data_IF_338800715267
#
_entry.id   IF_338800715267
#
_cell.length_a   1.000
_cell.length_b   1.000
_cell.length_c   1.000
_cell.angle_alpha   90.00
_cell.angle_beta   90.00
_cell.angle_gamma   90.00
#
_symmetry.space_group_name_H-M   'P 1'
#
loop_
_entity.id
_entity.type
_entity.pdbx_description
1 polymer ?
#
# COMPACT_ATOMS: atom_id res chain seq x y z
N UNK A 1 34.11 4.04 -3.99
CA UNK A 1 33.45 2.99 -3.65
C UNK A 1 32.08 3.11 -2.70
N UNK A 2 31.32 3.74 -3.54
CA UNK A 2 29.58 3.82 -3.10
C UNK A 2 29.61 2.40 -1.80
N UNK A 3 29.44 2.90 -0.75
CA UNK A 3 28.90 1.98 0.15
C UNK A 3 27.28 1.77 -0.12
N UNK A 4 26.84 1.33 -0.50
CA UNK A 4 25.50 1.13 -1.11
C UNK A 4 24.76 0.67 0.69
N UNK A 5 24.08 1.57 1.18
CA UNK A 5 23.51 2.34 2.00
C UNK A 5 22.40 1.19 2.37
N UNK A 6 22.41 -0.02 2.75
CA UNK A 6 21.26 -0.98 2.76
C UNK A 6 20.15 0.13 3.68
N UNK A 7 18.88 -0.15 2.82
CA UNK A 7 17.35 0.51 3.86
C UNK A 7 17.26 -0.21 4.40
N UNK A 8 17.82 -0.45 5.96
CA UNK A 8 17.34 -1.62 6.92
C UNK A 8 16.17 -1.37 7.79
N UNK A 9 15.34 -0.26 7.20
CA UNK A 9 13.91 -0.21 6.94
C UNK A 9 12.68 -1.13 6.26
N UNK A 10 13.54 -1.33 5.08
CA UNK A 10 12.96 -1.67 3.69
C UNK A 10 13.24 -2.96 4.32
N UNK A 11 14.47 -3.63 4.82
CA UNK A 11 15.30 -5.08 5.11
C UNK A 11 14.08 -5.87 6.30
N UNK A 12 13.86 -4.89 7.23
CA UNK A 12 12.98 -5.28 8.33
C UNK A 12 11.29 -5.41 8.05
N UNK A 13 10.77 -4.18 7.45
CA UNK A 13 9.83 -4.69 6.77
C UNK A 13 9.50 -5.92 6.10
N UNK A 14 10.11 -6.06 4.83
CA UNK A 14 9.93 -7.60 4.08
C UNK A 14 10.35 -8.76 5.06
N UNK A 15 11.18 -8.86 6.09
CA UNK A 15 11.61 -9.82 7.27
C UNK A 15 10.33 -10.09 8.04
N UNK A 16 9.83 -9.01 8.68
CA UNK A 16 8.39 -9.03 9.17
C UNK A 16 7.23 -9.63 8.51
N UNK A 17 7.02 -9.37 6.87
CA UNK A 17 5.95 -9.48 6.48
C UNK A 17 6.42 -11.07 5.66
N UNK A 18 7.58 -11.83 5.74
CA UNK A 18 7.94 -13.25 5.17
C UNK A 18 7.63 -13.87 6.45
N UNK A 19 8.20 -13.00 7.43
CA UNK A 19 7.61 -14.30 8.66
C UNK A 19 6.25 -14.31 9.31
N UNK A 20 5.53 -13.56 8.77
CA UNK A 20 4.10 -13.27 9.04
C UNK A 20 3.25 -14.15 7.79
N UNK A 21 3.73 -14.48 6.93
CA UNK A 21 2.74 -14.92 5.60
C UNK A 21 2.79 -16.37 5.46
N UNK A 22 3.77 -17.04 6.22
CA UNK A 22 4.10 -18.72 6.48
C UNK A 22 2.89 -19.02 7.39
N UNK A 23 2.72 -18.22 8.78
CA UNK A 23 1.75 -18.62 9.56
C UNK A 23 0.55 -18.32 9.02
N UNK A 24 0.18 -17.57 8.71
CA UNK A 24 -1.08 -16.86 8.39
C UNK A 24 -1.47 -18.07 7.09
N UNK A 25 -0.63 -17.99 6.23
CA UNK A 25 -0.77 -18.76 5.08
C UNK A 25 -1.42 -20.56 5.38
N UNK A 26 -0.61 -21.15 6.59
CA UNK A 26 -0.85 -22.10 7.66
C UNK A 26 -2.48 -22.39 7.74
N UNK A 27 -2.89 -21.01 8.60
CA UNK A 27 -4.16 -20.87 9.16
C UNK A 27 -5.09 -20.90 8.10
N UNK A 28 -5.06 -20.52 7.08
CA UNK A 28 -5.80 -20.68 5.83
C UNK A 28 -6.22 -21.59 5.21
N UNK A 29 -5.31 -22.40 5.13
CA UNK A 29 -5.34 -23.37 4.41
C UNK A 29 -5.95 -24.43 5.41
N UNK A 30 -6.21 -24.83 6.82
CA UNK A 30 -6.41 -25.30 7.97
C UNK A 30 -8.18 -24.89 7.86
N UNK A 31 -8.52 -23.63 7.63
CA UNK A 31 -9.28 -23.27 7.64
C UNK A 31 -10.62 -23.90 6.20
N UNK A 32 -9.53 -23.98 5.13
CA UNK A 32 -10.14 -24.33 3.91
C UNK A 32 -10.21 -26.14 4.07
N UNK A 33 -9.40 -26.79 4.23
CA UNK A 33 -9.36 -28.02 5.16
C UNK A 33 -10.71 -28.62 5.73
N UNK A 34 -11.26 -27.18 7.14
CA UNK A 34 -12.32 -27.47 7.87
C UNK A 34 -13.42 -27.40 7.09
N UNK A 35 -13.80 -26.53 5.68
CA UNK A 35 -14.62 -26.03 5.35
C UNK A 35 -15.01 -27.23 3.87
N UNK A 36 -13.96 -27.41 3.12
CA UNK A 36 -14.07 -28.51 2.16
C UNK A 36 -14.40 -30.40 3.63
N UNK A 37 -14.14 -30.19 4.64
CA UNK A 37 -14.58 -31.78 5.06
C UNK A 37 -16.53 -31.55 6.01
N UNK A 38 -16.88 -30.42 5.23
CA UNK A 38 -18.50 -30.28 5.91
C UNK A 38 -18.54 -29.89 7.16
N UNK A 39 -17.34 -29.73 8.18
CA UNK A 39 -17.37 -29.28 9.54
C UNK A 39 -17.60 -28.06 9.87
N UNK A 40 -17.90 -26.90 8.91
CA UNK A 40 -17.17 -25.78 8.93
C UNK A 40 -18.37 -24.47 8.16
N UNK A 41 -20.02 -25.48 7.90
CA UNK A 41 -20.93 -24.64 7.62
C UNK A 41 -21.93 -23.32 8.88
N UNK A 42 -20.38 -22.70 9.37
CA UNK A 42 -21.15 -21.83 10.49
C UNK A 42 -20.77 -20.07 10.16
N UNK A 43 -21.52 -19.32 10.74
CA UNK A 43 -21.26 -17.58 10.76
C UNK A 43 -20.02 -17.28 11.08
N UNK A 44 -18.81 -18.40 12.33
CA UNK A 44 -17.88 -18.10 13.20
C UNK A 44 -16.95 -18.82 12.00
N UNK A 45 -16.72 -19.94 11.09
CA UNK A 45 -16.13 -19.94 10.41
C UNK A 45 -16.64 -19.35 9.22
N UNK A 46 -17.21 -18.89 8.40
CA UNK A 46 -17.21 -17.62 7.52
C UNK A 46 -16.06 -16.89 8.24
N UNK A 47 -16.62 -15.74 8.97
CA UNK A 47 -15.88 -14.50 9.81
C UNK A 47 -14.23 -15.12 10.03
N UNK A 48 -13.70 -15.76 10.28
CA UNK A 48 -12.26 -16.73 10.48
C UNK A 48 -11.68 -16.67 9.18
N UNK A 49 -12.22 -17.37 8.16
CA UNK A 49 -12.11 -17.34 6.90
C UNK A 49 -11.94 -16.20 5.96
N UNK A 50 -12.82 -15.23 6.06
CA UNK A 50 -12.57 -13.75 6.14
C UNK A 50 -11.39 -12.65 6.86
N UNK A 51 -11.41 -13.32 7.74
CA UNK A 51 -10.44 -12.18 8.74
C UNK A 51 -9.25 -12.91 8.07
N UNK A 52 -8.73 -14.44 7.77
CA UNK A 52 -7.41 -14.91 7.62
C UNK A 52 -7.15 -14.10 6.00
N UNK A 53 -8.38 -14.09 5.11
CA UNK A 53 -7.77 -13.65 3.86
C UNK A 53 -7.63 -12.22 3.86
N UNK A 54 -8.31 -11.18 4.73
CA UNK A 54 -8.07 -9.75 5.03
C UNK A 54 -6.45 -9.74 5.65
N UNK A 55 -6.16 -10.37 6.24
CA UNK A 55 -4.73 -10.46 6.94
C UNK A 55 -3.85 -10.60 5.93
N UNK A 56 -3.90 -11.64 5.40
CA UNK A 56 -2.92 -11.98 3.96
C UNK A 56 -2.82 -11.13 3.09
N UNK A 57 -3.97 -10.39 2.66
CA UNK A 57 -3.72 -9.34 1.89
C UNK A 57 -3.35 -7.79 2.44
N UNK A 58 -3.59 -7.68 3.54
CA UNK A 58 -2.74 -6.40 4.09
C UNK A 58 -1.48 -7.21 4.38
N UNK A 59 -1.01 -8.52 4.99
CA UNK A 59 0.21 -8.15 4.60
C UNK A 59 1.05 -8.53 3.05
N UNK A 60 0.50 -8.72 2.30
CA UNK A 60 1.16 -8.37 0.82
C UNK A 60 1.21 -7.31 0.06
N UNK A 61 0.10 -6.38 0.67
CA UNK A 61 0.48 -5.05 0.57
C UNK A 61 1.62 -4.11 1.59
N UNK A 62 1.46 -4.53 2.72
CA UNK A 62 2.35 -4.36 3.19
C UNK A 62 4.05 -4.46 3.04
N UNK A 63 4.35 -5.40 2.68
CA UNK A 63 5.29 -6.46 1.79
C UNK A 63 5.45 -5.60 0.62
N UNK A 64 4.60 -4.82 -0.46
CA UNK A 64 4.85 -3.63 -1.57
C UNK A 64 5.56 -2.59 -1.14
N UNK A 65 4.32 -2.02 -0.40
CA UNK A 65 4.66 -0.73 0.51
C UNK A 65 6.21 -0.63 1.75
N UNK A 66 5.92 -1.55 2.43
CA UNK A 66 7.32 -0.85 3.29
C UNK A 66 8.47 -2.34 2.68
N UNK A 67 8.38 -2.82 1.95
CA UNK A 67 10.19 -3.96 1.66
C UNK A 67 10.58 -3.34 0.50
N UNK A 68 11.72 -3.84 0.85
CA UNK A 68 13.09 -3.70 -0.34
C UNK A 68 12.38 -3.85 -1.84
N UNK A 69 12.58 -2.83 -2.82
CA UNK A 69 12.48 -2.73 -4.08
C UNK A 69 13.78 -2.30 -5.06
N UNK A 70 14.43 -3.27 -5.17
CA UNK A 70 14.95 -3.32 -6.13
C UNK A 70 15.03 -2.34 -7.81
N UNK A 71 16.04 -2.18 -8.40
CA UNK A 71 15.44 -1.28 -9.39
C UNK A 71 15.28 -1.86 -10.43
N UNK A 72 15.87 -3.42 -10.50
CA UNK A 72 15.91 -4.71 -11.62
C UNK A 72 13.91 -5.02 -11.31
N UNK A 73 13.48 -4.93 -10.28
CA UNK A 73 12.65 -5.92 -10.09
C UNK A 73 11.46 -5.03 -10.69
N UNK A 74 10.39 -6.12 -11.00
CA UNK A 74 8.70 -5.78 -11.56
C UNK A 74 7.74 -6.39 -10.42
N UNK A 75 6.69 -5.80 -10.62
CA UNK A 75 5.37 -6.37 -10.10
C UNK A 75 4.53 -6.91 -11.27
N UNK A 76 4.41 -8.00 -11.41
CA UNK A 76 2.99 -8.46 -12.26
C UNK A 76 1.88 -7.41 -11.88
N UNK A 77 1.00 -7.52 -12.80
CA UNK A 77 -0.41 -6.70 -13.06
C UNK A 77 -1.22 -7.16 -12.14
N UNK A 78 -1.08 -9.06 -12.66
CA UNK A 78 -2.37 -9.19 -11.76
C UNK A 78 -1.87 -9.23 -9.92
N UNK A 79 -0.78 -9.45 -9.94
CA UNK A 79 -0.48 -9.25 -8.31
C UNK A 79 -0.78 -8.17 -7.62
N UNK A 80 -0.93 -7.21 -8.71
CA UNK A 80 -1.12 -5.61 -8.06
C UNK A 80 -2.61 -5.50 -7.87
N UNK A 81 -3.57 -5.99 -8.72
CA UNK A 81 -4.67 -6.06 -8.70
C UNK A 81 -5.68 -6.47 -7.67
N UNK A 82 -5.03 -8.01 -7.64
CA UNK A 82 -5.38 -8.93 -6.65
C UNK A 82 -5.37 -8.32 -5.03
N UNK A 83 -4.66 -7.49 -4.67
CA UNK A 83 -3.72 -6.71 -3.91
C UNK A 83 -4.85 -5.53 -3.19
N UNK A 84 -5.31 -5.07 -4.49
CA UNK A 84 -5.94 -3.76 -4.56
C UNK A 84 -7.34 -3.70 -4.97
N UNK A 85 -7.97 -5.02 -5.10
CA UNK A 85 -9.40 -5.52 -5.48
C UNK A 85 -10.18 -5.40 -4.05
N UNK A 86 -11.85 -4.76 -4.64
CA UNK A 86 -12.29 -3.95 -4.18
C UNK A 86 -12.89 -5.29 -2.99
N UNK A 87 -13.05 -4.59 -1.75
CA UNK A 87 -14.30 -5.13 -0.80
C UNK A 87 -13.27 -6.20 0.08
N UNK A 88 -11.43 -5.86 -0.48
CA UNK A 88 -10.80 -6.88 0.06
C UNK A 88 -9.96 -6.50 1.87
N UNK A 89 -9.81 -6.52 2.39
CA UNK A 89 -9.56 -6.26 3.87
C UNK A 89 -10.19 -5.00 4.45
N UNK A 90 -11.70 -5.03 4.21
CA UNK A 90 -12.54 -4.05 4.67
C UNK A 90 -12.30 -2.26 4.28
N UNK A 91 -11.79 -2.69 3.22
CA UNK A 91 -11.92 -1.24 2.49
C UNK A 91 -12.78 -0.49 1.91
N UNK A 92 -13.48 0.29 2.91
CA UNK A 92 -14.31 1.50 1.94
C UNK A 92 -13.98 2.31 0.77
N UNK A 93 -12.83 2.38 0.53
CA UNK A 93 -12.08 2.80 -0.48
C UNK A 93 -11.84 1.79 -1.66
N UNK A 94 -12.56 2.46 -2.86
CA UNK A 94 -12.08 2.05 -3.99
C UNK A 94 -11.22 2.49 -4.89
N UNK A 95 -10.04 1.51 -5.37
CA UNK A 95 -8.99 1.65 -5.97
C UNK A 95 -8.90 1.37 -7.26
N UNK A 96 -9.08 2.43 -8.47
CA UNK A 96 -9.38 2.07 -10.11
C UNK A 96 -7.27 1.91 -10.52
N UNK A 97 -7.01 0.86 -10.69
CA UNK A 97 -5.95 0.58 -11.09
C UNK A 97 -5.80 0.34 -12.83
N UNK A 98 -5.24 1.35 -13.49
CA UNK A 98 -5.25 1.53 -14.77
C UNK A 98 -3.89 1.49 -15.36
N UNK A 99 -2.11 1.61 -14.80
CA UNK A 99 -1.49 1.00 -15.51
C UNK A 99 -1.53 -0.25 -15.95
N UNK A 100 -1.22 -0.65 -16.96
CA UNK A 100 -1.17 -1.80 -17.78
C UNK A 100 0.59 -2.65 -17.61
N UNK A 101 0.11 -4.47 -17.91
CA UNK A 101 1.66 -5.00 -17.49
C UNK A 101 2.01 -5.20 -16.02
N UNK A 102 3.65 -5.50 -16.21
CA UNK A 102 4.17 -5.46 -15.37
C UNK A 102 4.57 -4.33 -15.07
N UNK A 103 5.01 -3.70 -13.66
CA UNK A 103 5.28 -2.07 -13.45
C UNK A 103 6.69 -2.23 -12.58
N UNK A 104 7.58 -1.12 -12.61
CA UNK A 104 8.99 -1.29 -11.89
C UNK A 104 8.43 -1.57 -9.88
N UNK A 105 8.73 -2.52 -9.39
CA UNK A 105 8.47 -2.52 -8.37
C UNK A 105 8.69 -1.47 -7.30
N UNK A 106 9.39 -0.12 -7.35
CA UNK A 106 9.94 0.64 -6.99
C UNK A 106 9.06 1.98 -7.31
N UNK A 107 8.24 1.81 -8.58
CA UNK A 107 7.58 2.89 -8.27
C UNK A 107 6.29 2.14 -7.62
N UNK A 108 6.14 1.11 -7.72
CA UNK A 108 4.48 0.25 -7.19
C UNK A 108 4.60 0.43 -5.59
N UNK A 109 5.69 0.54 -5.29
CA UNK A 109 6.17 0.90 -3.65
C UNK A 109 5.96 2.11 -3.36
N UNK A 110 6.14 3.15 -4.53
CA UNK A 110 5.75 4.76 -4.19
C UNK A 110 3.94 4.82 -4.29
N UNK A 111 3.59 4.38 -5.14
CA UNK A 111 1.97 4.26 -5.54
C UNK A 111 1.25 3.99 -3.99
N UNK A 112 1.89 2.75 -3.51
CA UNK A 112 1.11 2.48 -2.86
C UNK A 112 1.79 2.70 -0.95
N UNK A 113 2.91 3.57 -0.77
CA UNK A 113 2.81 4.32 0.00
C UNK A 113 1.96 5.51 -0.01
N UNK A 114 1.53 5.83 -0.93
CA UNK A 114 0.56 7.04 -1.37
C UNK A 114 -0.31 6.76 -0.95
N UNK A 115 -1.17 5.51 -1.56
CA UNK A 115 -2.26 4.96 -1.69
C UNK A 115 -2.84 4.84 0.14
N UNK A 116 -1.73 4.38 0.88
CA UNK A 116 -1.70 4.70 2.39
C UNK A 116 -2.39 5.82 3.32
N UNK A 117 -1.46 7.27 2.36
CA UNK A 117 -1.77 8.49 2.47
C UNK A 117 -3.52 8.78 2.35
N UNK A 118 -3.44 8.38 1.58
CA UNK A 118 -5.18 8.31 0.99
C UNK A 118 -6.33 7.67 1.87
N UNK A 119 -5.90 6.46 2.50
CA UNK A 119 -6.62 5.29 3.17
C UNK A 119 -6.91 6.52 4.61
N UNK A 120 -5.43 7.11 5.20
CA UNK A 120 -6.03 8.02 6.12
C UNK A 120 -6.71 9.06 5.88
N UNK A 121 -6.55 9.91 4.69
CA UNK A 121 -7.03 10.92 4.58
C UNK A 121 -9.19 10.50 4.43
N UNK A 122 -8.85 9.68 3.44
CA UNK A 122 -10.54 8.98 3.47
C UNK A 122 -11.41 7.95 3.93
N UNK A 123 -11.14 8.34 5.44
CA UNK A 123 -11.51 6.99 6.34
C UNK A 123 -13.23 6.49 6.41
N UNK A 124 -14.14 7.38 5.97
CA UNK A 124 -14.84 7.35 5.35
C UNK A 124 -15.63 6.52 4.24
N UNK A 125 -14.51 6.10 3.38
CA UNK A 125 -14.26 6.11 2.39
C UNK A 125 -13.98 6.84 0.85
N UNK A 126 -14.17 6.55 -0.16
CA UNK A 126 -14.31 6.87 -1.76
C UNK A 126 -13.83 6.24 -2.65
N UNK A 127 -13.36 7.38 -3.83
CA UNK A 127 -12.88 6.26 -4.89
C UNK A 127 -11.33 6.91 -5.20
N UNK A 128 -9.96 6.18 -5.40
CA UNK A 128 -8.91 6.63 -5.73
C UNK A 128 -8.37 6.21 -7.04
N UNK A 129 -8.31 6.28 -7.82
CA UNK A 129 -7.33 6.42 -9.55
C UNK A 129 -6.00 7.25 -9.53
N UNK A 130 -5.38 5.43 -10.01
CA UNK A 130 -4.10 5.08 -10.35
C UNK A 130 -3.71 5.53 -11.80
N UNK A 131 -3.24 6.06 -12.73
CA UNK A 131 -3.10 6.34 -13.92
C UNK A 131 -1.56 6.53 -13.80
N UNK A 132 -0.65 5.86 -15.45
CA UNK A 132 0.74 5.89 -15.21
C UNK A 132 0.58 6.55 -16.75
N UNK A 133 1.39 7.77 -17.70
CA UNK A 133 1.69 8.39 -18.48
C UNK A 133 3.24 7.97 -18.92
N UNK A 134 4.00 6.98 -19.77
CA UNK A 134 5.25 7.26 -19.60
C UNK A 134 5.65 7.01 -18.42
N UNK A 135 6.55 7.84 -17.68
CA UNK A 135 7.09 7.61 -16.31
C UNK A 135 6.25 8.94 -15.50
N UNK A 136 5.22 9.13 -15.65
CA UNK A 136 5.15 10.31 -14.95
C UNK A 136 3.59 9.46 -14.62
N UNK A 137 3.41 9.49 -12.96
CA UNK A 137 2.16 8.90 -12.38
C UNK A 137 1.11 9.73 -11.74
N UNK A 138 0.16 9.50 -12.09
CA UNK A 138 -0.82 10.42 -11.35
C UNK A 138 -1.91 9.21 -10.12
N UNK A 139 -2.35 10.04 -8.81
CA UNK A 139 -2.93 9.28 -8.23
C UNK A 139 -3.77 10.56 -7.83
N UNK A 140 -5.34 10.12 -7.90
CA UNK A 140 -6.39 10.64 -7.36
C UNK A 140 -7.30 10.39 -6.92
N UNK A 141 -7.62 11.14 -5.19
CA UNK A 141 -8.54 10.43 -4.20
C UNK A 141 -10.03 11.19 -4.94
N UNK A 142 -11.04 11.17 -4.65
CA UNK A 142 -12.65 11.74 -4.22
C UNK A 142 -13.35 11.00 -3.35
N UNK A 143 -13.63 12.11 -2.24
CA UNK A 143 -14.69 11.35 -1.39
C UNK A 143 -15.35 12.94 -0.75
N UNK A 144 -16.72 12.27 -0.79
CA UNK A 144 -17.48 13.39 0.08
C UNK A 144 -17.01 14.04 1.63
N UNK A 145 -15.91 13.46 1.87
CA UNK A 145 -15.07 14.09 3.32
C UNK A 145 -13.92 14.00 3.52
N UNK A 146 -12.96 14.38 3.38
CA UNK A 146 -11.57 14.33 3.81
C UNK A 146 -11.40 14.94 5.05
N UNK A 147 -10.21 13.88 5.72
CA UNK A 147 -9.48 14.39 6.77
C UNK A 147 -8.04 14.63 6.53
N UNK A 148 -8.12 15.71 5.88
CA UNK A 148 -6.77 16.64 5.37
C UNK A 148 -5.86 16.81 6.92
N UNK A 149 -4.92 16.54 6.89
CA UNK A 149 -3.91 17.35 7.98
C UNK A 149 -2.68 17.87 6.91
N UNK A 150 -2.76 19.19 6.16
CA UNK A 150 -1.40 20.10 5.74
C UNK A 150 -0.25 19.52 5.97
N UNK A 151 0.30 18.95 7.55
CA UNK A 151 1.74 19.32 7.68
C UNK A 151 2.22 17.78 7.65
N UNK A 152 0.90 16.52 7.21
CA UNK A 152 1.58 15.21 6.58
C UNK A 152 1.79 15.24 5.21
N UNK A 153 0.83 16.43 4.77
CA UNK A 153 0.88 16.13 3.17
C UNK A 153 2.26 17.11 2.57
N UNK A 154 2.72 17.92 3.65
CA UNK A 154 3.93 18.46 3.20
C UNK A 154 5.49 17.79 3.56
N UNK A 155 5.39 16.81 4.19
CA UNK A 155 6.09 16.03 3.98
C UNK A 155 6.21 15.28 2.61
N UNK A 156 5.11 14.64 2.11
CA UNK A 156 5.65 13.85 0.34
C UNK A 156 6.29 15.40 -0.82
N UNK A 157 6.27 16.62 -0.49
CA UNK A 157 7.09 17.43 -1.60
C UNK A 157 8.68 18.39 -0.41
N UNK A 158 8.77 18.05 0.52
CA UNK A 158 9.96 18.18 1.20
C UNK A 158 10.30 17.62 2.03
N UNK A 159 12.08 17.07 1.54
CA UNK A 159 12.59 15.68 2.91
C UNK A 159 12.93 16.66 3.98
N UNK A 160 12.02 16.54 5.19
CA UNK A 160 12.37 16.93 6.23
C UNK A 160 13.04 15.86 7.28
N UNK A 161 14.64 15.88 7.66
CA UNK A 161 15.13 15.64 8.57
C UNK A 161 14.33 15.37 9.96
N UNK A 162 13.95 14.69 10.28
CA UNK A 162 13.59 14.51 11.96
C UNK A 162 12.23 14.57 11.67
N UNK A 163 11.19 14.67 11.14
CA UNK A 163 10.13 14.85 11.10
C UNK A 163 9.16 13.49 12.60
N UNK A 164 8.83 14.39 13.55
CA UNK A 164 8.44 13.28 14.32
C UNK A 164 6.52 12.87 13.86
N UNK A 165 6.99 12.02 13.23
CA UNK A 165 5.53 11.24 12.94
C UNK A 165 5.15 9.99 14.01
N UNK A 166 3.96 10.04 14.18
CA UNK A 166 3.43 9.02 14.73
C UNK A 166 3.19 7.18 13.71
N UNK A 167 3.74 6.38 14.82
CA UNK A 167 3.75 5.42 13.90
C UNK A 167 3.01 4.57 12.83
N UNK A 168 1.91 4.68 13.27
CA UNK A 168 0.18 4.74 12.17
C UNK A 168 0.39 5.73 10.88
N UNK A 169 1.69 6.97 11.13
CA UNK A 169 1.48 7.62 10.03
C UNK A 169 3.15 7.49 9.38
N UNK A 170 3.38 6.39 9.53
CA UNK A 170 4.92 6.66 9.38
C UNK A 170 5.33 6.11 7.23
N UNK A 171 4.18 6.20 6.60
CA UNK A 171 4.10 5.87 5.53
C UNK A 171 4.05 7.38 4.93
N UNK A 172 3.81 8.30 5.44
CA UNK A 172 3.91 9.62 5.07
C UNK A 172 5.62 10.64 4.90
N UNK A 173 6.45 9.94 5.95
CA UNK A 173 8.19 10.20 6.29
C UNK A 173 8.58 9.39 5.20
N UNK A 174 8.29 8.26 4.51
CA UNK A 174 8.90 7.15 4.09
C UNK A 174 8.76 7.69 2.27
N UNK A 175 7.78 8.68 1.79
CA UNK A 175 7.94 8.83 0.28
C UNK A 175 8.90 9.97 0.24
N UNK A 176 8.94 11.41 0.45
CA UNK A 176 9.94 11.92 0.23
C UNK A 176 11.69 11.19 -0.06
N UNK A 177 12.29 10.54 1.06
CA UNK A 177 13.15 9.57 0.93
C UNK A 177 13.32 8.30 -0.61
N UNK A 178 11.81 7.81 -0.16
CA UNK A 178 11.56 6.81 -1.77
C UNK A 178 11.94 7.46 -3.40
N UNK A 179 11.10 8.78 -3.15
CA UNK A 179 11.24 9.89 -4.29
C UNK A 179 12.91 9.85 -4.73
N UNK A 180 13.31 10.75 -3.75
CA UNK A 180 14.77 11.03 -3.90
C UNK A 180 15.61 9.77 -4.21
N UNK A 181 15.33 8.73 -4.08
CA UNK A 181 15.81 7.53 -4.34
C UNK A 181 15.98 7.13 -5.87
N UNK A 182 14.66 7.62 -6.26
CA UNK A 182 14.34 7.45 -7.74
C UNK A 182 14.51 8.85 -8.37
N UNK A 183 15.21 9.98 -7.85
CA UNK A 183 15.22 10.90 -8.68
C UNK A 183 14.11 11.29 -9.46
N UNK A 184 13.38 11.71 -8.39
CA UNK A 184 11.72 11.81 -8.35
C UNK A 184 11.20 13.36 -7.78
N UNK A 185 10.14 14.04 -7.89
CA UNK A 185 9.70 15.11 -7.18
C UNK A 185 8.18 14.94 -7.00
N UNK A 186 7.67 14.80 -5.99
CA UNK A 186 5.97 14.67 -6.08
C UNK A 186 5.42 16.10 -5.85
N UNK A 187 4.54 16.22 -6.61
CA UNK A 187 3.47 17.47 -6.21
C UNK A 187 1.88 17.01 -5.78
N UNK A 188 1.87 17.64 -4.75
CA UNK A 188 0.74 17.43 -3.96
C UNK A 188 -0.32 18.78 -4.42
N UNK A 189 -1.54 18.40 -4.94
CA UNK A 189 -2.80 19.37 -4.62
C UNK A 189 -3.79 18.55 -4.03
N UNK A 190 -4.50 19.60 -2.75
CA UNK A 190 -5.37 19.46 -1.76
C UNK A 190 -6.74 19.92 -1.93
N UNK A 191 -8.17 19.56 -2.24
CA UNK A 191 -9.00 20.36 -1.89
C UNK A 191 -10.24 20.29 -1.03
N UNK A 192 -11.33 20.12 -0.90
CA UNK A 192 -12.56 20.12 0.11
C UNK A 192 -12.81 18.58 -0.11
N UNK A 193 -12.62 18.10 -1.36
CA UNK A 193 -13.44 17.30 -1.75
C UNK A 193 -12.27 15.85 -2.88
N UNK A 194 -11.16 16.39 -2.73
CA UNK A 194 -10.10 15.79 -4.05
C UNK A 194 -8.38 15.81 -3.63
N UNK A 195 -7.76 14.82 -3.79
CA UNK A 195 -6.36 14.98 -3.02
C UNK A 195 -5.63 14.33 -4.60
N UNK A 196 -4.52 15.02 -5.56
CA UNK A 196 -4.31 14.52 -6.35
C UNK A 196 -2.71 14.93 -5.90
N UNK A 197 -1.87 13.51 -6.24
CA UNK A 197 -0.13 12.93 -6.11
C UNK A 197 -0.03 12.87 -7.01
N UNK A 198 1.12 13.23 -7.90
CA UNK A 198 1.82 13.63 -9.14
C UNK A 198 3.69 13.06 -8.87
N UNK A 199 3.98 11.95 -9.22
CA UNK A 199 5.53 12.01 -9.29
C UNK A 199 6.10 11.41 -10.47
#
# INVERSE_FOLDING_TARGET
MTQHNRDLTALIGSRICHDLISPLGAIGNGVELLQLSGMADSPEMALIAESVTNANLRIRYFRVAFGAAPDDQLIADGEIRSILAPGVDGRKIEVDWTPEGSQPRACVKLAFLILQCFESAMPWGGRISVRRDGDHWTIRGVADKLKLDPDLWALLSTPQGDADVPPAQVHFALIAPELARQNRAAGVTLSDHSINVEF
#
